data_IF_077681900810
#
_entry.id   IF_077681900810
#
_cell.length_a   1.000
_cell.length_b   1.000
_cell.length_c   1.000
_cell.angle_alpha   90.00
_cell.angle_beta   90.00
_cell.angle_gamma   90.00
#
_symmetry.space_group_name_H-M   'P 1'
#
loop_
_entity.id
_entity.type
_entity.pdbx_description
1 polymer ?
#
# COMPACT_ATOMS: atom_id res chain seq x y z
N UNK A 1 -9.09 -3.73 -9.11
CA UNK A 1 -7.77 -4.40 -8.66
C UNK A 1 -6.92 -4.37 -9.94
N UNK A 2 -5.69 -3.69 -10.30
CA UNK A 2 -5.08 -4.18 -11.12
C UNK A 2 -3.27 -4.33 -10.42
N UNK A 3 -2.19 -4.74 -11.00
CA UNK A 3 -1.41 -4.54 -10.40
C UNK A 3 -0.32 -3.73 -11.55
N UNK A 4 -0.13 -2.89 -10.50
CA UNK A 4 0.77 -1.34 -10.78
C UNK A 4 2.50 -2.05 -11.03
N UNK A 5 2.96 -3.15 -9.53
CA UNK A 5 4.43 -3.04 -9.80
C UNK A 5 4.14 -4.29 -9.57
N UNK A 6 5.45 -5.33 -9.36
CA UNK A 6 5.91 -6.51 -8.84
C UNK A 6 7.49 -6.62 -8.48
N UNK A 7 7.96 -7.26 -7.67
CA UNK A 7 9.01 -7.39 -6.99
C UNK A 7 9.35 -8.54 -6.07
N UNK A 8 9.88 -9.87 -6.78
CA UNK A 8 9.85 -11.01 -6.49
C UNK A 8 8.29 -11.22 -5.70
N UNK A 9 8.43 -11.31 -4.80
CA UNK A 9 7.29 -12.07 -3.52
C UNK A 9 6.58 -10.88 -3.05
N UNK A 10 6.69 -9.76 -3.67
CA UNK A 10 6.20 -8.32 -3.39
C UNK A 10 5.25 -8.11 -4.75
N UNK A 11 3.85 -7.11 -4.55
CA UNK A 11 3.21 -6.31 -5.71
C UNK A 11 2.33 -5.22 -4.75
N UNK A 12 2.35 -4.11 -5.66
CA UNK A 12 1.94 -3.59 -6.05
C UNK A 12 0.69 -3.19 -6.28
N UNK A 13 -0.71 -3.27 -5.98
CA UNK A 13 -1.98 -3.18 -6.33
C UNK A 13 -2.63 -1.98 -6.63
N UNK A 14 -3.03 -1.66 -7.89
CA UNK A 14 -4.13 -0.14 -7.32
C UNK A 14 -5.49 -1.02 -6.78
N UNK A 15 -5.99 -0.66 -6.04
CA UNK A 15 -7.35 -0.83 -5.34
C UNK A 15 -8.07 0.16 -5.98
N UNK A 16 -7.92 1.53 -5.60
CA UNK A 16 -9.10 2.36 -5.93
C UNK A 16 -7.92 3.28 -6.34
N UNK A 17 -8.87 4.45 -6.82
CA UNK A 17 -8.20 5.67 -7.38
C UNK A 17 -7.61 6.36 -6.00
N UNK A 18 -6.56 6.69 -5.94
CA UNK A 18 -5.61 7.18 -4.54
C UNK A 18 -5.34 6.52 -3.55
N UNK A 19 -5.82 4.91 -3.23
CA UNK A 19 -5.25 3.68 -2.92
C UNK A 19 -4.83 2.54 -3.56
N UNK A 20 -3.67 2.38 -2.70
CA UNK A 20 -1.95 1.14 -3.53
C UNK A 20 -2.40 0.24 -2.41
N UNK A 21 -2.52 -0.92 -2.94
CA UNK A 21 -2.16 -1.96 -1.96
C UNK A 21 -0.69 -3.29 -2.10
N UNK A 22 -0.04 -2.79 -0.73
CA UNK A 22 1.24 -4.10 -0.93
C UNK A 22 0.98 -5.22 -0.48
N UNK A 23 1.04 -6.08 -1.10
CA UNK A 23 1.02 -7.71 -0.82
C UNK A 23 2.14 -8.46 -0.97
N UNK A 24 2.34 -8.94 0.04
CA UNK A 24 3.29 -10.22 -0.30
C UNK A 24 2.52 -11.76 -0.25
N UNK A 25 2.47 -12.30 -1.25
CA UNK A 25 2.40 -13.57 -2.25
C UNK A 25 1.10 -13.53 -1.77
N UNK A 26 0.42 -12.88 -2.05
CA UNK A 26 -1.38 -12.45 -2.13
C UNK A 26 -1.76 -12.21 -1.02
N UNK A 27 -0.78 -11.88 -0.15
CA UNK A 27 -1.56 -11.68 1.39
C UNK A 27 -1.17 -9.92 1.71
N UNK A 28 -2.29 -9.43 2.23
CA UNK A 28 -2.16 -7.76 2.06
C UNK A 28 -1.44 -7.43 3.16
N UNK A 29 -0.42 -6.57 3.15
CA UNK A 29 0.81 -6.25 4.38
C UNK A 29 0.63 -4.78 4.73
N UNK A 30 0.47 -4.04 3.65
CA UNK A 30 0.12 -2.52 3.65
C UNK A 30 -0.71 -1.48 3.04
N UNK A 31 -1.07 -0.61 2.93
CA UNK A 31 -1.71 0.18 1.92
C UNK A 31 -1.12 1.42 1.92
N UNK A 32 -1.14 1.91 0.46
CA UNK A 32 -0.42 3.55 0.48
C UNK A 32 -1.46 4.20 0.08
N UNK A 33 -2.18 5.46 0.74
CA UNK A 33 -3.09 6.28 0.02
C UNK A 33 -2.39 7.50 -0.05
N UNK A 34 -3.13 8.01 -1.47
CA UNK A 34 -2.34 9.34 -1.67
C UNK A 34 -3.36 10.62 -1.72
N UNK A 35 -2.90 11.50 -1.85
CA UNK A 35 -3.67 12.91 -1.52
C UNK A 35 -4.77 12.88 -2.49
N UNK A 36 -5.14 12.09 -3.63
CA UNK A 36 -5.85 12.10 -4.39
C UNK A 36 -6.81 11.30 -4.19
N UNK A 37 -6.70 10.79 -2.83
CA UNK A 37 -7.99 9.77 -2.26
C UNK A 37 -9.04 11.11 -1.79
N UNK A 38 -10.46 10.48 -2.69
CA UNK A 38 -11.42 11.06 -1.89
C UNK A 38 -11.79 9.95 -1.47
N UNK A 39 -12.71 10.09 0.10
CA UNK A 39 -13.30 9.32 1.13
C UNK A 39 -14.66 9.22 0.22
N UNK A 40 -15.35 8.36 -0.08
CA UNK A 40 -16.55 8.20 -0.21
C UNK A 40 -17.71 8.05 0.74
N UNK A 41 -17.35 8.29 1.85
CA UNK A 41 -18.59 8.60 2.77
C UNK A 41 -17.64 8.42 4.11
N UNK A 42 -18.81 8.20 5.31
CA UNK A 42 -18.82 8.38 6.32
C UNK A 42 -17.94 6.87 7.11
N UNK A 43 -18.33 5.95 6.34
CA UNK A 43 -17.78 4.64 6.09
C UNK A 43 -16.79 4.72 5.43
N UNK A 44 -15.29 5.03 5.49
CA UNK A 44 -14.01 4.70 4.48
C UNK A 44 -13.51 3.64 5.25
N UNK A 45 -13.94 2.30 4.98
CA UNK A 45 -13.56 0.48 5.09
C UNK A 45 -11.90 1.04 5.14
N UNK A 46 -11.14 1.56 4.04
CA UNK A 46 -9.87 1.95 4.03
C UNK A 46 -8.93 1.99 4.83
N UNK A 47 -9.65 2.89 5.95
CA UNK A 47 -9.25 3.62 7.18
C UNK A 47 -9.37 2.73 8.04
N UNK A 48 -10.52 2.12 8.32
CA UNK A 48 -11.18 1.32 9.17
C UNK A 48 -10.16 -0.02 9.90
N UNK A 49 -9.79 -0.51 8.67
CA UNK A 49 -8.45 -1.60 8.95
C UNK A 49 -7.77 -1.51 10.07
N UNK A 50 -7.90 -1.26 11.32
CA UNK A 50 -6.90 -1.18 12.22
C UNK A 50 -5.75 -1.97 11.95
N UNK A 51 -5.43 -2.86 11.68
CA UNK A 51 -4.48 -4.49 11.53
C UNK A 51 -4.01 -3.85 10.46
N UNK A 52 -4.34 -3.47 9.45
CA UNK A 52 -3.24 -2.72 8.09
C UNK A 52 -2.38 -1.85 8.31
N UNK A 53 -0.98 -1.44 8.04
CA UNK A 53 -0.07 -0.63 8.11
C UNK A 53 -0.60 0.54 6.81
N UNK A 54 -0.88 1.78 7.37
CA UNK A 54 -1.38 2.48 6.57
C UNK A 54 -0.06 3.74 5.94
N UNK A 55 -0.02 4.06 5.13
CA UNK A 55 1.42 4.83 4.51
C UNK A 55 0.49 5.89 3.61
N UNK A 56 0.25 6.99 4.30
CA UNK A 56 0.00 8.64 3.44
C UNK A 56 1.43 9.74 2.29
N UNK A 57 0.82 9.29 1.36
CA UNK A 57 1.76 9.88 0.45
C UNK A 57 1.43 11.01 -0.38
N UNK A 58 1.82 12.06 -0.63
CA UNK A 58 1.45 12.98 -1.95
C UNK A 58 0.68 12.49 -3.31
N UNK A 59 1.04 11.85 -4.05
CA UNK A 59 1.54 11.21 -4.97
C UNK A 59 1.75 9.85 -5.51
N UNK A 60 1.03 9.07 -6.75
CA UNK A 60 1.32 7.81 -7.11
C UNK A 60 3.46 7.47 -7.05
N UNK A 61 4.22 8.40 -7.81
CA UNK A 61 5.60 8.11 -7.87
C UNK A 61 5.89 8.69 -6.08
N UNK A 62 5.31 9.00 -5.47
CA UNK A 62 5.58 8.59 -3.72
C UNK A 62 5.53 7.23 -3.60
N UNK A 63 4.15 7.05 -3.78
CA UNK A 63 3.64 5.26 -3.71
C UNK A 63 4.35 4.39 -3.91
N UNK A 64 5.55 4.86 -4.87
CA UNK A 64 6.03 3.50 -5.69
C UNK A 64 7.44 3.69 -4.92
N UNK A 65 7.40 4.64 -4.71
CA UNK A 65 9.35 5.11 -3.67
C UNK A 65 9.08 4.32 -2.18
N UNK A 66 7.96 4.48 -1.22
CA UNK A 66 7.38 4.41 -0.41
C UNK A 66 7.35 2.50 0.10
N UNK A 67 6.68 1.96 -1.74
CA UNK A 67 6.46 0.54 -1.74
C UNK A 67 8.24 0.07 -1.46
N UNK A 68 8.98 0.34 -2.73
CA UNK A 68 10.61 -0.29 -2.62
C UNK A 68 10.71 0.11 -1.08
N UNK A 69 10.86 0.69 -0.44
CA UNK A 69 11.61 1.01 1.03
C UNK A 69 10.76 0.03 2.04
N UNK A 70 9.77 -0.23 2.43
CA UNK A 70 8.44 -0.99 2.60
C UNK A 70 9.34 -2.38 2.49
N UNK A 71 9.59 -2.96 1.02
CA UNK A 71 9.98 -4.03 0.28
C UNK A 71 11.42 -4.07 1.54
N UNK A 72 12.30 -3.08 1.08
CA UNK A 72 13.81 -3.23 1.66
C UNK A 72 13.67 -3.04 2.89
N UNK A 73 12.76 -2.59 3.79
CA UNK A 73 12.93 -2.78 5.33
C UNK A 73 12.86 -4.04 5.79
N UNK A 74 11.18 -4.30 4.96
CA UNK A 74 10.58 -5.99 5.38
C UNK A 74 11.94 -6.95 4.50
N UNK A 75 12.63 -6.80 3.78
CA UNK A 75 13.71 -7.87 3.71
C UNK A 75 15.10 -7.90 4.19
N UNK A 76 15.36 -6.33 4.44
CA UNK A 76 16.89 -6.09 5.19
C UNK A 76 16.40 -6.60 7.18
N UNK A 77 15.42 -6.51 7.29
CA UNK A 77 14.61 -6.66 8.61
C UNK A 77 13.59 -7.57 8.85
N UNK A 78 14.54 -8.92 9.20
CA UNK A 78 13.30 -9.48 10.29
C UNK A 78 13.28 -9.45 11.13
N UNK A 79 11.71 -9.14 11.58
CA UNK A 79 10.94 -9.23 12.57
C UNK A 79 12.22 -9.24 13.73
N UNK A 80 12.10 -7.96 14.30
CA UNK A 80 12.62 -8.09 15.96
C UNK A 80 11.32 -8.78 16.33
#
# INVERSE_FOLDING_TARGET
MGTVRRDGKWTLEKDQEGVYAICERGDLRARIITDDYEPQGLLDDVTTDMMTETIEVRSFPEAEQEFQRYIEDAESGGFW
#
